data_IF_714295287928
#
_entry.id   IF_714295287928
#
_cell.length_a   1.000
_cell.length_b   1.000
_cell.length_c   1.000
_cell.angle_alpha   90.00
_cell.angle_beta   90.00
_cell.angle_gamma   90.00
#
_symmetry.space_group_name_H-M   'P 1'
#
loop_
_entity.id
_entity.type
_entity.pdbx_description
1 polymer ?
#
# COMPACT_ATOMS: atom_id res chain seq x y z
N UNK A 1 -10.33 11.96 22.14
CA UNK A 1 -11.31 10.76 21.77
C UNK A 1 -10.30 9.75 20.94
N UNK A 2 -10.10 8.38 21.68
CA UNK A 2 -8.91 7.77 20.47
C UNK A 2 -9.33 7.65 19.03
N UNK A 3 -8.66 7.56 17.96
CA UNK A 3 -9.12 7.67 16.61
C UNK A 3 -8.58 5.94 16.68
N UNK A 4 -9.23 5.03 16.15
CA UNK A 4 -8.71 4.15 15.64
C UNK A 4 -8.63 4.09 13.47
N UNK A 5 -7.34 3.52 12.90
CA UNK A 5 -7.50 3.48 11.62
C UNK A 5 -7.38 2.11 10.85
N UNK A 6 -8.63 1.54 10.34
CA UNK A 6 -8.68 1.28 9.50
C UNK A 6 -8.55 0.74 7.97
N UNK A 7 -7.61 -0.09 7.54
CA UNK A 7 -7.37 -0.07 6.01
C UNK A 7 -8.25 -1.33 5.63
N UNK A 8 -9.03 -0.89 4.67
CA UNK A 8 -10.35 -2.36 4.10
C UNK A 8 -10.09 -1.98 2.63
N UNK A 9 -10.33 -3.22 1.78
CA UNK A 9 -11.30 -3.52 0.47
C UNK A 9 -12.45 -3.08 0.37
N UNK A 10 -13.05 -2.84 -0.78
CA UNK A 10 -14.84 -2.19 -0.91
C UNK A 10 -15.27 -3.36 -0.82
N UNK A 11 -14.76 -4.94 -0.95
CA UNK A 11 -15.44 -6.10 -0.44
C UNK A 11 -15.37 -6.39 0.51
N UNK A 12 -14.60 -6.19 1.16
CA UNK A 12 -14.49 -6.28 2.56
C UNK A 12 -15.45 -5.72 3.99
N UNK A 13 -15.30 -6.16 4.61
CA UNK A 13 -16.02 -6.32 6.63
C UNK A 13 -15.43 -5.59 6.86
N UNK A 14 -15.96 -4.45 7.71
CA UNK A 14 -15.33 -3.63 8.81
C UNK A 14 -15.87 -4.30 10.25
N UNK A 15 -14.65 -4.50 10.86
CA UNK A 15 -15.36 -4.96 12.50
C UNK A 15 -14.68 -3.74 13.64
N UNK A 16 -15.52 -2.76 14.35
CA UNK A 16 -15.87 -2.31 14.87
C UNK A 16 -15.41 -2.79 16.21
N UNK A 17 -14.26 -2.83 17.39
CA UNK A 17 -14.56 -3.27 18.36
C UNK A 17 -14.01 -1.93 19.08
N UNK A 18 -15.03 -1.94 20.55
CA UNK A 18 -14.98 -1.16 21.45
C UNK A 18 -13.87 -1.59 22.67
N UNK A 19 -13.23 -0.35 23.16
CA UNK A 19 -11.82 -0.79 23.79
C UNK A 19 -12.29 -0.99 25.10
N UNK A 20 -13.34 -0.45 25.60
CA UNK A 20 -13.84 -0.41 26.58
C UNK A 20 -14.96 -1.44 27.27
N UNK A 21 -15.35 -2.56 26.28
CA UNK A 21 -15.98 -3.67 26.85
C UNK A 21 -15.41 -4.79 25.92
N UNK A 22 -15.01 -4.96 24.73
CA UNK A 22 -14.84 -5.59 23.99
C UNK A 22 -15.74 -6.04 22.98
N UNK A 23 -17.06 -5.70 22.56
CA UNK A 23 -18.11 -5.81 22.00
C UNK A 23 -17.56 -5.47 20.78
N UNK A 24 -17.90 -6.10 19.60
CA UNK A 24 -17.57 -5.69 18.41
C UNK A 24 -18.70 -6.21 17.43
N UNK A 25 -18.71 -5.21 16.15
CA UNK A 25 -19.99 -5.30 15.31
C UNK A 25 -18.94 -5.17 14.20
N UNK A 26 -19.75 -6.01 12.89
CA UNK A 26 -18.92 -6.05 11.77
C UNK A 26 -19.76 -5.05 10.61
N UNK A 27 -19.47 -5.39 9.47
CA UNK A 27 -20.22 -4.26 8.74
C UNK A 27 -19.29 -4.10 7.65
N UNK A 28 -20.56 -4.33 6.14
CA UNK A 28 -19.72 -3.92 5.38
C UNK A 28 -18.94 -3.13 5.23
N UNK A 29 -17.88 -2.78 4.28
CA UNK A 29 -17.07 -1.75 4.05
C UNK A 29 -17.97 -0.41 3.59
N UNK A 30 -19.03 -0.73 2.54
CA UNK A 30 -19.94 0.40 1.91
C UNK A 30 -20.64 1.30 2.81
N UNK A 31 -20.63 0.91 3.96
CA UNK A 31 -21.67 1.14 5.27
C UNK A 31 -20.96 2.60 5.74
N UNK A 32 -19.68 1.96 5.53
CA UNK A 32 -19.00 3.21 6.41
C UNK A 32 -17.98 4.18 5.21
N UNK A 33 -18.00 4.23 4.13
CA UNK A 33 -17.42 4.28 3.05
C UNK A 33 -17.85 5.90 2.59
N UNK A 34 -18.97 6.10 2.48
CA UNK A 34 -19.32 7.76 2.17
C UNK A 34 -19.70 8.44 3.82
N UNK A 35 -19.17 8.06 4.94
CA UNK A 35 -19.49 8.67 6.25
C UNK A 35 -17.87 9.68 6.35
N UNK A 36 -18.52 10.82 6.95
CA UNK A 36 -17.49 12.05 7.32
C UNK A 36 -16.55 11.09 8.60
N UNK A 37 -15.13 11.61 8.03
CA UNK A 37 -14.21 10.83 8.68
C UNK A 37 -13.41 11.81 9.51
N UNK A 38 -13.11 11.05 11.04
CA UNK A 38 -13.33 9.81 11.59
C UNK A 38 -15.34 9.85 12.26
N UNK A 39 -15.51 8.60 11.23
CA UNK A 39 -17.15 8.25 12.06
C UNK A 39 -16.84 8.54 13.34
N UNK A 40 -17.93 8.56 14.05
CA UNK A 40 -18.23 8.75 15.64
C UNK A 40 -19.22 7.38 15.92
N UNK A 41 -18.50 6.56 16.92
CA UNK A 41 -19.13 5.41 17.11
C UNK A 41 -19.68 5.34 18.42
N UNK A 42 -20.99 5.28 19.23
CA UNK A 42 -20.88 5.18 20.41
C UNK A 42 -21.59 3.62 20.72
N UNK A 43 -20.73 2.86 21.23
CA UNK A 43 -20.99 1.76 22.04
C UNK A 43 -22.00 1.68 22.72
N UNK A 44 -23.08 0.90 22.95
CA UNK A 44 -24.10 0.38 23.92
C UNK A 44 -23.46 0.48 25.36
N UNK A 45 -22.55 0.21 25.72
CA UNK A 45 -21.49 0.56 26.83
C UNK A 45 -21.61 2.00 27.41
N UNK A 46 -21.72 2.76 26.56
CA UNK A 46 -21.55 4.23 26.29
C UNK A 46 -20.64 5.10 26.18
N UNK A 47 -19.36 3.88 25.99
CA UNK A 47 -18.17 4.62 25.58
C UNK A 47 -18.06 5.10 24.08
N UNK A 48 -17.21 6.37 23.75
CA UNK A 48 -17.71 6.98 22.60
C UNK A 48 -15.74 7.06 22.04
N UNK A 49 -16.03 6.56 20.54
CA UNK A 49 -14.47 6.67 20.01
C UNK A 49 -14.85 6.84 18.30
N UNK A 50 -13.49 7.22 18.02
CA UNK A 50 -13.64 7.71 16.57
C UNK A 50 -13.18 6.41 15.89
N UNK A 51 -13.64 6.40 14.56
CA UNK A 51 -12.91 5.41 13.84
C UNK A 51 -12.57 5.97 12.34
N UNK A 52 -11.74 6.01 11.57
CA UNK A 52 -11.28 6.41 10.36
C UNK A 52 -11.00 5.04 9.35
N UNK A 53 -12.26 4.78 8.56
CA UNK A 53 -11.94 4.00 7.80
C UNK A 53 -11.58 4.46 6.34
N UNK A 54 -10.37 3.81 5.76
CA UNK A 54 -9.62 4.18 4.84
C UNK A 54 -9.99 2.55 3.90
N UNK A 55 -10.67 2.97 2.92
CA UNK A 55 -11.06 2.25 2.15
C UNK A 55 -10.31 2.17 0.47
N UNK A 56 -9.41 1.14 0.60
CA UNK A 56 -8.54 0.59 -0.64
C UNK A 56 -9.22 0.38 -1.98
N UNK A 57 -9.13 1.08 -2.93
CA UNK A 57 -9.53 0.83 -4.25
C UNK A 57 -9.02 -0.66 -4.80
N UNK A 58 -7.89 -1.06 -4.70
CA UNK A 58 -7.11 -1.69 -5.37
C UNK A 58 -6.70 -3.18 -4.30
N UNK A 59 -7.21 -4.32 -4.61
CA UNK A 59 -6.12 -5.30 -3.94
C UNK A 59 -4.81 -5.69 -3.52
N UNK A 60 -4.53 -5.64 -2.23
CA UNK A 60 -3.33 -6.11 -2.08
C UNK A 60 -2.38 -6.76 -1.37
N UNK A 61 -1.37 -7.89 -2.50
CA UNK A 61 -0.72 -8.97 -2.10
C UNK A 61 0.56 -8.77 -1.11
N UNK A 62 0.37 -9.17 -0.38
CA UNK A 62 1.44 -9.27 0.87
C UNK A 62 2.83 -10.03 0.21
N UNK A 63 3.53 -9.86 -0.01
CA UNK A 63 5.12 -10.53 -0.54
C UNK A 63 6.26 -10.39 0.35
N UNK A 64 7.22 -11.00 0.02
CA UNK A 64 8.44 -10.92 0.46
C UNK A 64 9.58 -11.09 -0.58
N UNK A 65 9.15 -10.19 -1.79
CA UNK A 65 10.59 -10.24 -2.78
C UNK A 65 11.54 -9.31 -3.00
N UNK A 66 13.06 -10.06 -2.96
CA UNK A 66 14.32 -8.86 -3.15
C UNK A 66 14.29 -8.21 -4.46
N UNK A 67 14.45 -7.10 -4.27
CA UNK A 67 14.81 -6.05 -5.40
C UNK A 67 15.62 -5.21 -5.25
N UNK A 68 15.48 -4.04 -6.07
CA UNK A 68 16.57 -3.02 -6.35
C UNK A 68 15.62 -1.64 -6.49
N UNK A 69 16.32 -0.46 -5.79
CA UNK A 69 15.63 0.37 -6.41
C UNK A 69 16.45 0.98 -7.03
N UNK A 70 16.57 2.04 -7.53
CA UNK A 70 17.50 3.49 -8.03
C UNK A 70 16.74 4.89 -8.40
N UNK A 71 17.43 5.66 -7.63
CA UNK A 71 17.34 7.08 -8.11
C UNK A 71 18.13 7.88 -9.01
N UNK A 72 16.96 8.77 -9.55
CA UNK A 72 17.90 9.06 -10.56
C UNK A 72 17.31 10.85 -10.41
N UNK A 73 18.29 11.70 -11.00
CA UNK A 73 18.26 13.36 -11.15
C UNK A 73 16.81 13.67 -12.17
N UNK A 74 15.90 14.01 -11.62
CA UNK A 74 14.61 14.50 -12.63
C UNK A 74 14.76 15.41 -13.77
N UNK A 75 16.06 16.46 -13.55
CA UNK A 75 16.77 16.84 -14.55
C UNK A 75 17.27 16.72 -15.84
N UNK A 76 18.57 15.48 -15.32
CA UNK A 76 19.84 14.77 -16.09
C UNK A 76 19.05 13.82 -16.35
N UNK A 77 18.54 13.44 -14.97
CA UNK A 77 18.68 11.46 -15.78
C UNK A 77 19.41 10.82 -15.01
N UNK A 78 20.50 10.98 -14.51
CA UNK A 78 21.66 10.87 -13.60
C UNK A 78 21.56 9.71 -12.64
N UNK A 79 21.84 8.68 -12.90
CA UNK A 79 21.47 7.86 -11.83
C UNK A 79 22.90 8.13 -10.37
N UNK A 80 22.00 8.71 -9.34
CA UNK A 80 23.06 9.11 -7.77
C UNK A 80 22.65 8.20 -6.93
N UNK A 81 21.76 7.27 -6.49
CA UNK A 81 22.13 6.25 -5.61
C UNK A 81 21.36 5.06 -6.42
N UNK A 82 21.86 4.02 -5.61
CA UNK A 82 20.75 2.74 -6.07
C UNK A 82 20.64 1.96 -4.44
N UNK A 83 20.04 1.26 -4.32
CA UNK A 83 19.63 0.29 -3.25
C UNK A 83 18.98 -1.13 -3.27
N UNK A 84 19.67 -1.84 -2.61
CA UNK A 84 18.70 -2.92 -2.52
C UNK A 84 17.34 -2.90 -1.80
N UNK A 85 16.19 -3.65 -1.73
CA UNK A 85 14.95 -3.73 -1.01
C UNK A 85 14.06 -4.98 -0.94
N UNK A 86 13.10 -4.93 -0.22
CA UNK A 86 12.72 -6.09 0.35
C UNK A 86 10.68 -5.38 -0.42
N UNK A 87 10.42 -6.12 -1.58
CA UNK A 87 8.91 -5.62 -1.86
C UNK A 87 7.93 -6.35 -0.81
N UNK A 88 7.44 -5.41 0.21
CA UNK A 88 6.58 -6.12 0.76
C UNK A 88 4.67 -6.47 0.66
N UNK A 89 4.27 -5.63 0.34
CA UNK A 89 3.25 -5.06 -0.59
C UNK A 89 3.33 -5.42 -2.17
N UNK A 90 2.52 -5.39 -3.17
CA UNK A 90 2.07 -5.05 -4.43
C UNK A 90 0.57 -5.06 -4.57
N UNK A 91 -0.02 -4.14 -5.13
CA UNK A 91 -1.40 -3.27 -6.05
C UNK A 91 -1.44 -3.41 -7.26
N UNK A 92 -2.52 -3.43 -8.11
CA UNK A 92 -1.72 -2.69 -9.63
C UNK A 92 -1.71 -1.01 -9.82
N UNK A 93 -1.65 -0.21 -8.56
CA UNK A 93 -1.17 0.76 -8.49
C UNK A 93 0.09 1.43 -8.15
N UNK A 94 0.35 0.76 -7.25
CA UNK A 94 1.98 0.52 -6.39
C UNK A 94 2.53 -0.07 -5.85
N UNK A 95 3.22 -0.10 -5.16
CA UNK A 95 3.74 -0.99 -4.17
C UNK A 95 4.17 -0.66 -2.65
N UNK A 96 4.22 -1.42 -1.89
CA UNK A 96 5.50 -1.24 -0.61
C UNK A 96 6.48 -1.77 -0.64
N UNK A 97 7.48 -1.21 -0.19
CA UNK A 97 8.77 -1.79 0.10
C UNK A 97 9.34 -1.47 1.28
N UNK A 98 10.88 -2.01 1.52
CA UNK A 98 11.64 -1.53 2.93
C UNK A 98 13.01 -1.94 2.56
N UNK A 99 13.59 -0.65 2.20
CA UNK A 99 14.85 -0.49 1.55
C UNK A 99 16.09 -1.50 2.54
N UNK A 100 16.60 -2.08 2.27
CA UNK A 100 17.73 -2.38 2.52
C UNK A 100 19.08 -1.91 3.32
N UNK A 101 19.28 -1.24 4.40
CA UNK A 101 20.20 -0.16 4.56
C UNK A 101 19.78 1.30 4.57
N UNK A 102 20.60 2.06 5.10
CA UNK A 102 20.59 3.74 4.65
C UNK A 102 20.32 4.14 3.51
N UNK A 103 19.43 5.00 3.69
CA UNK A 103 19.01 5.64 2.08
C UNK A 103 18.49 7.24 2.32
N UNK A 104 18.36 7.80 1.20
CA UNK A 104 18.28 9.39 1.19
C UNK A 104 17.03 9.45 0.40
N UNK A 105 16.21 8.47 0.18
CA UNK A 105 14.89 8.80 -0.38
C UNK A 105 13.78 9.39 0.28
N UNK A 106 12.70 10.45 -0.60
CA UNK A 106 12.20 11.54 -0.02
C UNK A 106 10.54 11.33 -0.89
N UNK A 107 9.98 11.52 -0.16
CA UNK A 107 8.15 11.79 -0.66
C UNK A 107 7.81 12.62 -2.13
N UNK A 108 7.60 12.21 -2.58
CA UNK A 108 7.27 12.81 -3.98
C UNK A 108 8.64 11.82 -5.26
N UNK A 109 9.57 12.16 -4.35
CA UNK A 109 10.70 11.38 -5.24
C UNK A 109 10.27 10.20 -6.49
N UNK A 110 10.99 9.86 -7.68
CA UNK A 110 10.59 8.90 -8.44
C UNK A 110 11.76 7.90 -8.32
N UNK A 111 11.26 6.58 -8.37
CA UNK A 111 12.42 6.07 -8.26
C UNK A 111 11.98 4.44 -9.32
N UNK A 112 13.06 4.13 -10.11
CA UNK A 112 13.02 3.07 -10.92
C UNK A 112 13.50 1.50 -9.72
N UNK A 113 12.05 0.97 -9.81
CA UNK A 113 11.94 -0.15 -8.97
C UNK A 113 12.29 -1.42 -9.76
N UNK A 114 12.90 -2.60 -9.74
CA UNK A 114 13.10 -3.67 -10.03
C UNK A 114 13.51 -4.82 -9.41
N UNK A 115 12.49 -5.53 -9.59
CA UNK A 115 12.40 -7.15 -8.60
C UNK A 115 11.67 -8.41 -9.35
N UNK A 116 11.88 -9.80 -9.09
CA UNK A 116 10.96 -10.64 -9.72
C UNK A 116 10.05 -11.27 -9.00
N UNK A 117 8.81 -11.83 -9.51
CA UNK A 117 7.88 -12.47 -9.01
C UNK A 117 8.25 -13.72 -8.22
N UNK A 118 7.38 -13.90 -7.24
CA UNK A 118 7.77 -15.78 -7.19
C UNK A 118 6.68 -16.34 -7.74
N UNK A 119 6.28 -16.09 -8.92
CA UNK A 119 5.37 -17.08 -9.69
C UNK A 119 6.83 -18.04 -10.24
N UNK A 120 5.95 -19.01 -11.19
CA UNK A 120 7.22 -20.17 -11.68
C UNK A 120 8.06 -19.74 -12.72
N UNK A 121 7.77 -18.78 -13.47
CA UNK A 121 8.41 -18.40 -14.67
C UNK A 121 9.24 -17.13 -14.07
N UNK A 122 9.32 -16.73 -12.76
CA UNK A 122 9.82 -15.46 -11.94
C UNK A 122 10.07 -14.12 -12.94
N UNK A 123 9.05 -13.68 -13.46
CA UNK A 123 8.82 -12.85 -14.62
C UNK A 123 8.98 -11.44 -13.10
N UNK A 124 10.02 -11.14 -13.94
CA UNK A 124 10.89 -9.52 -14.19
C UNK A 124 9.98 -8.47 -13.82
N UNK A 125 9.84 -7.69 -12.85
CA UNK A 125 9.28 -6.48 -12.78
C UNK A 125 10.32 -5.09 -13.04
N UNK A 126 9.74 -4.09 -13.89
CA UNK A 126 10.40 -2.94 -14.09
C UNK A 126 10.02 -1.83 -14.02
N UNK A 127 9.33 -1.04 -13.00
CA UNK A 127 8.49 0.14 -13.04
C UNK A 127 9.14 1.30 -12.23
N UNK A 128 8.48 2.67 -12.38
CA UNK A 128 8.88 3.49 -12.12
C UNK A 128 7.48 4.00 -10.69
N UNK A 129 8.23 4.40 -9.87
CA UNK A 129 7.46 4.61 -8.72
C UNK A 129 8.00 5.99 -8.25
N UNK A 130 6.52 6.59 -7.57
CA UNK A 130 6.49 7.82 -6.89
C UNK A 130 6.40 7.37 -5.88
N UNK A 131 6.95 7.80 -4.71
CA UNK A 131 7.44 7.75 -3.63
C UNK A 131 6.61 8.56 -2.83
N UNK A 132 4.62 7.84 -2.05
CA UNK A 132 3.51 8.77 -1.59
C UNK A 132 4.26 8.85 -0.37
N UNK A 133 4.86 7.97 0.44
CA UNK A 133 4.30 7.45 1.70
C UNK A 133 6.22 7.29 2.19
N UNK A 134 6.40 7.64 3.55
CA UNK A 134 7.77 7.16 4.78
C UNK A 134 6.93 6.63 5.55
N UNK A 135 6.94 5.64 6.35
CA UNK A 135 6.76 5.37 7.78
C UNK A 135 7.48 4.20 8.34
N UNK A 136 7.85 3.93 9.40
CA UNK A 136 8.23 2.65 10.31
C UNK A 136 9.26 1.96 9.44
N UNK A 137 9.88 2.52 8.66
CA UNK A 137 11.31 2.50 7.76
C UNK A 137 10.67 1.71 6.30
N UNK A 138 9.20 1.66 5.62
CA UNK A 138 8.30 1.28 4.88
C UNK A 138 8.18 2.69 4.13
N UNK A 139 8.13 2.36 2.90
CA UNK A 139 7.83 3.30 1.98
C UNK A 139 6.95 2.47 0.96
N UNK A 140 5.99 3.45 0.60
CA UNK A 140 4.60 3.46 -0.02
C UNK A 140 4.99 4.02 -1.25
N UNK A 141 4.60 3.86 -2.01
CA UNK A 141 4.99 3.94 -3.98
C UNK A 141 3.86 4.01 -4.89
N UNK A 142 3.38 4.82 -5.76
CA UNK A 142 2.27 4.54 -6.49
C UNK A 142 3.29 4.35 -8.21
N UNK A 143 2.58 3.93 -9.07
CA UNK A 143 3.11 3.57 -10.34
C UNK A 143 2.88 4.54 -11.00
N UNK A 144 3.75 4.96 -11.48
CA UNK A 144 3.74 6.06 -12.78
C UNK A 144 2.72 5.60 -13.98
N UNK A 145 3.31 4.16 -14.70
CA UNK A 145 2.36 3.63 -15.98
C UNK A 145 1.75 2.69 -15.20
N UNK A 146 0.43 2.88 -15.55
CA UNK A 146 -0.57 1.85 -14.82
C UNK A 146 -1.53 1.53 -16.10
N UNK A 147 -0.61 1.55 -17.78
CA UNK A 147 -1.65 1.23 -18.44
C UNK A 147 -1.42 -0.53 -18.71
N UNK A 148 -2.84 -0.65 -18.72
CA UNK A 148 -3.71 -2.29 -18.59
C UNK A 148 -2.94 -2.88 -19.67
N UNK A 149 -2.10 -2.18 -20.81
CA UNK A 149 -2.24 -3.36 -21.96
C UNK A 149 -0.25 -3.33 -21.86
N UNK A 150 0.66 -2.74 -21.62
CA UNK A 150 1.56 -3.28 -21.14
C UNK A 150 2.05 -4.64 -20.52
N UNK A 151 3.12 -5.47 -21.02
CA UNK A 151 3.20 -6.57 -20.75
C UNK A 151 3.38 -6.41 -19.06
N UNK A 152 4.39 -5.85 -18.49
CA UNK A 152 4.68 -5.75 -17.17
C UNK A 152 2.98 -5.71 -16.36
N UNK A 153 2.25 -4.91 -16.40
CA UNK A 153 0.93 -4.90 -16.09
C UNK A 153 0.09 -6.02 -16.19
N UNK A 154 -0.01 -6.57 -17.72
CA UNK A 154 -0.34 -8.07 -17.90
C UNK A 154 0.41 -8.79 -16.58
N UNK A 155 1.42 -9.06 -16.69
CA UNK A 155 1.53 -9.62 -15.48
C UNK A 155 1.43 -9.66 -13.80
N UNK A 156 1.40 -8.55 -13.46
CA UNK A 156 0.97 -8.34 -12.26
C UNK A 156 -0.61 -8.36 -12.27
N UNK A 157 -1.46 -8.41 -13.01
CA UNK A 157 -2.22 -8.67 -13.35
C UNK A 157 -3.09 -9.80 -13.12
N UNK A 158 -2.54 -10.48 -13.79
CA UNK A 158 -1.96 -12.19 -13.16
C UNK A 158 -1.83 -12.54 -12.30
N UNK A 159 -0.79 -12.25 -11.99
CA UNK A 159 -0.01 -12.11 -10.38
C UNK A 159 -0.98 -11.91 -9.39
N UNK A 160 -1.47 -10.85 -9.24
CA UNK A 160 -2.73 -10.22 -8.21
C UNK A 160 -4.36 -10.90 -8.25
N UNK A 161 -3.99 -12.04 -9.12
CA UNK A 161 -5.73 -12.61 -8.98
C UNK A 161 -5.54 -13.62 -7.43
N UNK A 162 -6.74 -13.23 -6.67
CA UNK A 162 -7.12 -14.04 -5.96
C UNK A 162 -7.02 -15.25 -5.98
#
# INVERSE_FOLDING_TARGET
MHTHVLYVNVTDTVTLACEACHRSKTLPATAVKDLPQPVKVRCPCGALFGVTVLIRSCYRKKTQLPGTYTQRDAQTGHVHARGQMIVEDISRTGLGFRPLGPHAIRVNEVLLVAFCLDDPQQSRIQKAVRVRRIADGGIGGAFLDNDAYTDTNRLLGFYLRP
#
